data_IF_771490289385
#
_entry.id   IF_771490289385
#
_cell.length_a   1.000
_cell.length_b   1.000
_cell.length_c   1.000
_cell.angle_alpha   90.00
_cell.angle_beta   90.00
_cell.angle_gamma   90.00
#
_symmetry.space_group_name_H-M   'P 1'
#
loop_
_entity.id
_entity.type
_entity.pdbx_description
1 polymer ?
#
# COMPACT_ATOMS: atom_id res chain seq x y z
N UNK A 1 -51.64 -28.16 31.96
CA UNK A 1 -51.25 -26.79 31.30
C UNK A 1 -49.71 -26.69 32.09
N UNK A 2 -48.95 -25.79 31.40
CA UNK A 2 -47.34 -25.81 31.14
C UNK A 2 -46.97 -26.48 29.92
N UNK A 3 -46.85 -26.78 29.00
CA UNK A 3 -45.41 -27.26 28.21
C UNK A 3 -45.51 -26.56 26.70
N UNK A 4 -45.98 -25.18 26.45
CA UNK A 4 -45.97 -25.29 24.93
C UNK A 4 -45.04 -23.61 25.38
N UNK A 5 -44.50 -23.22 26.46
CA UNK A 5 -43.32 -22.30 25.80
C UNK A 5 -41.73 -22.30 25.63
N UNK A 6 -41.67 -23.44 26.70
CA UNK A 6 -40.12 -23.83 26.48
C UNK A 6 -39.45 -23.82 24.68
N UNK A 7 -40.81 -24.62 23.75
CA UNK A 7 -40.34 -24.49 22.26
C UNK A 7 -40.26 -23.71 21.72
N UNK A 8 -40.91 -22.62 21.70
CA UNK A 8 -40.97 -21.29 21.27
C UNK A 8 -39.21 -20.77 21.40
N UNK A 9 -38.78 -20.44 22.78
CA UNK A 9 -37.45 -19.95 22.92
C UNK A 9 -36.49 -20.74 22.55
N UNK A 10 -36.69 -22.05 22.24
CA UNK A 10 -35.36 -22.92 21.43
C UNK A 10 -35.50 -22.80 20.41
N UNK A 11 -36.62 -22.18 19.02
CA UNK A 11 -36.93 -22.01 17.91
C UNK A 11 -36.09 -20.87 17.69
N UNK A 12 -36.32 -19.99 18.56
CA UNK A 12 -36.13 -18.80 18.31
C UNK A 12 -34.39 -18.40 18.54
N UNK A 13 -33.36 -18.86 19.46
CA UNK A 13 -32.22 -19.06 19.25
C UNK A 13 -31.68 -19.74 18.44
N UNK A 14 -32.32 -21.00 17.91
CA UNK A 14 -31.79 -21.68 16.54
C UNK A 14 -31.82 -20.88 15.49
N UNK A 15 -33.30 -19.80 15.53
CA UNK A 15 -33.08 -18.82 14.08
C UNK A 15 -31.93 -17.57 14.52
N UNK A 16 -31.58 -17.36 15.53
CA UNK A 16 -30.52 -16.42 15.95
C UNK A 16 -29.21 -16.64 15.56
N UNK A 17 -29.23 -18.13 15.76
CA UNK A 17 -27.85 -18.94 15.64
C UNK A 17 -27.51 -19.19 13.72
N UNK A 18 -28.76 -19.30 13.63
CA UNK A 18 -28.45 -19.70 12.04
C UNK A 18 -28.69 -18.34 11.32
N UNK A 19 -28.43 -17.25 11.65
CA UNK A 19 -28.45 -15.69 11.06
C UNK A 19 -27.15 -15.39 11.66
N UNK A 20 -26.51 -15.52 12.89
CA UNK A 20 -24.87 -15.61 13.01
C UNK A 20 -24.69 -16.02 12.30
N UNK A 21 -24.63 -17.71 11.62
CA UNK A 21 -23.80 -18.07 10.53
C UNK A 21 -23.79 -17.96 9.68
N UNK A 22 -25.17 -17.40 8.60
CA UNK A 22 -25.15 -17.24 7.67
C UNK A 22 -24.78 -15.94 7.14
N UNK A 23 -24.02 -15.10 8.28
CA UNK A 23 -23.23 -13.72 7.56
C UNK A 23 -21.58 -13.97 7.48
N UNK A 24 -21.53 -15.30 7.16
CA UNK A 24 -20.00 -15.65 6.64
C UNK A 24 -20.49 -16.12 5.42
N UNK A 25 -20.59 -15.48 4.48
CA UNK A 25 -20.11 -15.71 2.89
C UNK A 25 -19.63 -14.11 2.10
N UNK A 26 -18.69 -14.02 2.67
CA UNK A 26 -17.93 -13.05 1.59
C UNK A 26 -16.21 -13.74 0.89
N UNK A 27 -16.52 -14.23 -0.02
CA UNK A 27 -15.73 -14.32 -1.36
C UNK A 27 -14.09 -14.80 -0.65
N UNK A 28 -14.13 -16.15 -1.16
CA UNK A 28 -13.05 -16.73 -1.63
C UNK A 28 -11.72 -15.84 -2.48
N UNK A 29 -11.96 -15.15 -2.63
CA UNK A 29 -10.50 -13.91 -3.17
C UNK A 29 -10.23 -12.98 -1.99
N UNK A 30 -10.58 -13.21 -0.61
CA UNK A 30 -9.72 -11.93 0.20
C UNK A 30 -9.20 -12.49 1.14
N UNK A 31 -7.88 -13.89 0.90
CA UNK A 31 -6.84 -13.85 1.03
C UNK A 31 -6.00 -12.57 1.77
N UNK A 32 -6.41 -13.03 3.28
CA UNK A 32 -5.99 -12.22 4.49
C UNK A 32 -4.99 -11.05 4.01
N UNK A 33 -5.30 -10.01 3.11
CA UNK A 33 -4.47 -9.10 3.09
C UNK A 33 -3.47 -8.95 4.44
N UNK A 34 -2.41 -8.52 4.57
CA UNK A 34 -1.37 -8.25 5.11
C UNK A 34 -1.62 -6.85 5.87
N UNK A 35 -1.90 -7.02 6.97
CA UNK A 35 -2.22 -5.37 7.80
C UNK A 35 -1.41 -4.01 7.62
N UNK A 36 -2.01 -2.85 7.25
CA UNK A 36 -1.43 -1.40 6.42
C UNK A 36 0.04 -1.72 7.24
N UNK A 37 0.37 -1.61 8.29
CA UNK A 37 1.32 -1.40 9.21
C UNK A 37 2.57 -2.78 8.88
N UNK A 38 1.86 -3.59 8.28
CA UNK A 38 3.22 -4.82 8.01
C UNK A 38 3.24 -4.74 6.77
N UNK A 39 2.37 -4.02 5.63
CA UNK A 39 2.49 -3.52 4.41
C UNK A 39 3.76 -2.25 4.16
N UNK A 40 3.41 -1.63 5.33
CA UNK A 40 4.47 -0.45 5.75
C UNK A 40 5.80 -0.61 6.43
N UNK A 41 6.16 -1.34 6.55
CA UNK A 41 7.29 -2.16 7.30
C UNK A 41 7.76 -2.74 6.05
N UNK A 42 7.32 -3.54 5.65
CA UNK A 42 7.82 -4.35 4.22
C UNK A 42 8.37 -3.46 2.86
N UNK A 43 7.27 -2.94 2.85
CA UNK A 43 7.77 -1.38 2.25
C UNK A 43 9.58 -0.50 2.36
N UNK A 44 9.39 -0.08 3.89
CA UNK A 44 10.49 0.37 4.69
C UNK A 44 11.86 -0.40 4.28
N UNK A 45 11.37 -1.93 4.81
CA UNK A 45 12.35 -2.95 4.62
C UNK A 45 13.25 -2.83 3.17
N UNK A 46 12.23 -2.91 2.32
CA UNK A 46 12.48 -2.48 0.75
C UNK A 46 13.44 -1.87 0.53
N UNK A 47 12.97 -0.39 0.77
CA UNK A 47 13.33 1.08 0.83
C UNK A 47 15.02 0.70 1.56
N UNK A 48 15.01 0.75 2.68
CA UNK A 48 16.58 0.23 3.16
C UNK A 48 17.62 -0.81 2.32
N UNK A 49 16.56 -2.09 2.06
CA UNK A 49 17.78 -2.80 1.27
C UNK A 49 18.66 -2.23 -0.52
N UNK A 50 17.46 -1.41 -1.05
CA UNK A 50 17.60 -1.16 -2.22
C UNK A 50 18.34 0.59 -2.00
N UNK A 51 18.61 1.64 -1.30
CA UNK A 51 19.13 2.75 -1.20
C UNK A 51 18.56 2.83 0.81
N UNK A 52 20.09 1.98 1.27
CA UNK A 52 19.54 2.52 2.65
C UNK A 52 19.98 4.26 3.41
N UNK A 53 20.98 4.88 2.68
CA UNK A 53 20.79 6.29 3.04
C UNK A 53 20.21 7.40 2.66
N UNK A 54 19.09 6.55 2.14
CA UNK A 54 17.80 7.42 1.73
C UNK A 54 16.55 6.91 2.54
N UNK A 55 16.53 6.24 3.53
CA UNK A 55 15.51 5.79 4.45
C UNK A 55 14.61 6.80 4.93
N UNK A 56 15.33 7.93 5.28
CA UNK A 56 14.73 8.99 5.84
C UNK A 56 14.06 9.85 5.15
N UNK A 57 14.42 9.41 3.82
CA UNK A 57 13.76 10.78 2.66
C UNK A 57 12.63 10.31 1.83
N UNK A 58 12.13 9.35 2.33
CA UNK A 58 10.97 8.50 1.84
C UNK A 58 9.76 8.36 2.89
N UNK A 59 8.51 8.67 2.68
CA UNK A 59 7.55 8.35 3.40
C UNK A 59 6.61 7.65 2.61
N UNK A 60 6.29 6.48 3.47
CA UNK A 60 4.68 5.50 2.78
C UNK A 60 3.49 5.60 3.53
N UNK A 61 2.82 5.98 2.88
CA UNK A 61 1.14 5.93 3.13
C UNK A 61 0.76 4.69 2.48
N UNK A 62 -0.53 3.85 3.42
CA UNK A 62 -1.56 2.86 2.73
C UNK A 62 -2.94 4.16 2.47
N UNK A 63 -3.38 4.19 1.19
CA UNK A 63 -4.58 4.90 1.10
C UNK A 63 -5.68 4.26 0.95
N UNK A 64 -7.18 4.32 0.65
CA UNK A 64 -7.97 3.34 0.22
C UNK A 64 -8.08 3.43 -0.87
N UNK A 65 -8.98 2.29 -1.82
CA UNK A 65 -8.98 2.31 -3.40
C UNK A 65 -10.01 3.51 -3.69
N UNK A 66 -10.78 4.15 -2.67
CA UNK A 66 -11.91 5.00 -3.10
C UNK A 66 -11.18 6.30 -3.32
N UNK A 67 -9.52 6.36 -2.70
CA UNK A 67 -8.83 7.65 -2.82
C UNK A 67 -8.51 7.72 -4.26
N UNK A 68 -8.48 6.43 -4.93
CA UNK A 68 -7.73 5.80 -6.09
C UNK A 68 -8.83 5.65 -7.26
N UNK A 69 -10.44 6.44 -6.88
CA UNK A 69 -11.55 5.93 -8.18
C UNK A 69 -11.97 4.60 -8.46
N UNK A 70 -11.60 3.71 -7.00
CA UNK A 70 -12.01 2.18 -6.84
C UNK A 70 -11.43 1.16 -7.51
N UNK A 71 -10.02 1.60 -8.19
CA UNK A 71 -8.96 0.71 -8.59
C UNK A 71 -7.76 0.66 -7.96
N UNK A 72 -7.13 -0.13 -8.14
CA UNK A 72 -5.21 -0.49 -7.71
C UNK A 72 -4.43 1.20 -8.70
N UNK A 73 -3.96 1.86 -7.70
CA UNK A 73 -2.97 3.01 -7.79
C UNK A 73 -2.06 3.40 -6.60
N UNK A 74 -1.02 4.19 -7.38
CA UNK A 74 0.25 4.96 -6.24
C UNK A 74 -0.12 6.14 -6.76
N UNK A 75 0.33 7.33 -5.32
CA UNK A 75 0.25 8.60 -5.87
C UNK A 75 1.91 8.77 -5.47
N UNK A 76 2.78 10.05 -5.92
CA UNK A 76 4.06 10.22 -5.46
C UNK A 76 4.07 11.39 -5.69
N UNK A 77 4.24 12.27 -4.25
CA UNK A 77 3.99 13.83 -4.20
C UNK A 77 5.47 14.33 -3.36
N UNK A 78 5.15 15.55 -3.28
CA UNK A 78 6.48 16.21 -2.39
C UNK A 78 5.93 16.05 -0.65
N UNK A 79 6.61 15.43 -0.03
CA UNK A 79 6.25 15.74 1.55
C UNK A 79 5.75 16.78 2.14
N UNK A 80 4.66 17.08 2.29
CA UNK A 80 4.23 18.68 2.79
C UNK A 80 5.43 19.00 3.80
N UNK A 81 6.12 18.40 4.22
CA UNK A 81 7.25 19.15 5.09
C UNK A 81 8.39 18.91 4.70
N UNK A 82 8.41 18.62 3.65
CA UNK A 82 9.60 18.98 2.88
C UNK A 82 10.71 19.87 2.57
N UNK A 83 9.65 20.86 3.08
CA UNK A 83 10.92 22.06 2.87
C UNK A 83 11.99 21.88 3.92
N UNK A 84 11.69 21.43 5.38
CA UNK A 84 11.92 21.43 6.38
C UNK A 84 13.13 20.33 6.00
N UNK A 85 14.38 20.89 6.34
CA UNK A 85 15.73 20.21 6.63
C UNK A 85 15.73 19.10 7.46
N UNK A 86 16.11 17.68 7.16
CA UNK A 86 15.87 16.53 7.73
C UNK A 86 14.15 15.74 7.89
N UNK A 87 13.79 16.40 7.17
CA UNK A 87 12.22 15.59 7.18
C UNK A 87 12.29 15.10 5.64
N UNK A 88 11.62 13.96 5.55
CA UNK A 88 11.28 13.29 4.04
C UNK A 88 10.94 14.37 3.15
N UNK A 89 11.49 13.97 1.86
CA UNK A 89 11.45 15.03 1.24
C UNK A 89 10.19 14.18 -0.11
N UNK A 90 9.86 13.06 -0.15
CA UNK A 90 9.12 12.56 -1.04
C UNK A 90 8.11 11.51 0.10
N UNK A 91 6.86 11.64 -1.02
CA UNK A 91 5.73 10.91 0.15
C UNK A 91 5.23 10.22 -1.08
N UNK A 92 5.22 8.63 -0.83
CA UNK A 92 4.49 7.96 -1.72
C UNK A 92 3.15 6.96 -1.26
N UNK A 93 1.90 7.08 -1.89
CA UNK A 93 0.78 6.88 -1.55
C UNK A 93 0.57 5.58 -2.09
N UNK A 94 -0.45 4.27 -1.62
CA UNK A 94 -0.72 3.98 -2.27
C UNK A 94 -1.74 2.60 -1.56
N UNK A 95 -2.38 1.97 -2.60
CA UNK A 95 -3.68 1.47 -2.02
C UNK A 95 -2.94 -0.18 -1.15
N UNK A 96 -2.08 -0.56 -1.62
CA UNK A 96 -1.02 -1.75 -0.98
C UNK A 96 0.08 -1.26 -1.09
N UNK A 97 1.40 -2.48 -0.26
CA UNK A 97 2.69 -2.48 -0.28
C UNK A 97 2.83 -2.61 -1.41
N UNK A 98 2.62 -3.63 -2.79
CA UNK A 98 2.70 -3.36 -4.17
C UNK A 98 2.93 -2.28 -4.46
N UNK A 99 1.62 -1.11 -4.68
CA UNK A 99 1.25 -0.20 -5.45
C UNK A 99 2.06 0.69 -4.52
N UNK A 100 3.10 0.79 -3.81
CA UNK A 100 3.75 1.54 -2.33
C UNK A 100 5.18 1.18 -3.39
N UNK A 101 5.80 0.09 -3.79
CA UNK A 101 7.12 -0.90 -4.36
C UNK A 101 7.09 -0.08 -5.68
N UNK A 102 5.66 -0.05 -6.30
CA UNK A 102 5.51 0.29 -7.57
C UNK A 102 5.95 2.29 -7.95
N UNK A 103 5.70 2.48 -7.25
CA UNK A 103 5.55 4.59 -6.69
C UNK A 103 7.53 4.61 -6.53
N UNK A 104 7.90 3.61 -5.55
CA UNK A 104 9.34 3.79 -5.42
C UNK A 104 10.21 3.87 -6.59
N UNK A 105 9.71 2.42 -7.43
CA UNK A 105 10.25 2.05 -8.27
C UNK A 105 9.99 2.74 -9.78
N UNK A 106 8.87 3.76 -9.65
CA UNK A 106 8.88 4.74 -10.79
C UNK A 106 9.27 6.10 -10.43
N UNK A 107 9.40 6.50 -9.00
CA UNK A 107 9.67 7.62 -8.67
C UNK A 107 11.77 7.52 -9.17
N UNK A 108 12.14 6.35 -8.88
CA UNK A 108 13.50 6.28 -9.13
C UNK A 108 13.94 5.76 -10.18
N UNK A 109 13.33 5.78 -11.50
CA UNK A 109 13.47 5.51 -12.81
C UNK A 109 13.33 6.54 -13.59
N UNK A 110 12.10 7.41 -12.96
CA UNK A 110 11.69 8.79 -13.64
C UNK A 110 13.05 10.31 -13.14
N UNK A 111 12.43 10.13 -11.96
CA UNK A 111 13.42 11.07 -11.61
C UNK A 111 14.73 11.02 -11.32
N UNK A 112 15.21 9.67 -10.53
CA UNK A 112 16.65 9.86 -10.47
C UNK A 112 17.20 9.06 -11.35
N UNK A 113 16.55 8.63 -12.83
CA UNK A 113 17.12 7.60 -13.81
C UNK A 113 17.97 6.79 -13.23
N UNK A 114 17.48 5.89 -12.25
CA UNK A 114 18.23 4.69 -12.25
C UNK A 114 17.42 3.55 -12.66
N UNK A 115 17.86 2.41 -12.44
CA UNK A 115 17.23 1.09 -13.03
C UNK A 115 17.68 -0.04 -12.57
N UNK A 116 16.93 -1.21 -12.15
CA UNK A 116 16.60 -2.03 -11.12
C UNK A 116 16.06 -3.71 -12.41
N UNK A 117 16.80 -4.33 -13.27
CA UNK A 117 16.78 -5.67 -13.05
C UNK A 117 17.79 -6.62 -12.91
N UNK A 118 17.25 -7.99 -13.17
CA UNK A 118 18.22 -9.02 -13.10
C UNK A 118 19.55 -9.43 -13.07
N UNK A 119 20.54 -9.43 -11.98
CA UNK A 119 21.82 -9.45 -12.04
C UNK A 119 22.29 -10.04 -13.51
N UNK A 120 21.77 -10.96 -13.76
CA UNK A 120 22.17 -11.41 -15.50
C UNK A 120 21.51 -10.34 -16.62
N UNK A 121 21.06 -9.54 -16.42
CA UNK A 121 20.49 -8.87 -17.17
C UNK A 121 20.70 -6.95 -17.25
N UNK A 122 21.47 -6.89 -16.62
CA UNK A 122 22.12 -5.42 -16.05
C UNK A 122 21.94 -5.08 -14.69
N UNK A 123 21.55 -5.73 -13.59
CA UNK A 123 21.12 -5.93 -12.46
C UNK A 123 20.94 -4.61 -11.82
N UNK A 124 21.30 -3.79 -10.70
CA UNK A 124 20.82 -2.53 -10.18
C UNK A 124 21.40 -1.38 -10.41
N UNK A 125 21.21 -0.49 -11.08
CA UNK A 125 22.41 0.57 -10.79
C UNK A 125 21.23 1.42 -10.07
N UNK A 126 22.06 2.27 -9.05
CA UNK A 126 21.11 2.80 -8.14
C UNK A 126 22.39 4.61 -8.12
N UNK A 127 23.45 4.69 -8.72
CA UNK A 127 24.56 5.27 -8.65
C UNK A 127 23.83 6.94 -9.00
N UNK A 128 23.04 6.83 -10.18
CA UNK A 128 22.47 7.96 -10.93
C UNK A 128 21.34 8.62 -9.56
N UNK A 129 20.94 7.66 -8.48
CA UNK A 129 19.97 8.06 -7.17
C UNK A 129 20.62 9.34 -6.91
N UNK A 130 20.40 10.83 -6.67
CA UNK A 130 20.92 11.91 -6.16
C UNK A 130 21.23 11.44 -4.77
N UNK A 131 22.06 12.47 -3.76
CA UNK A 131 22.27 12.37 -2.52
C UNK A 131 20.83 12.77 -1.67
N UNK A 132 20.42 12.22 -0.35
CA UNK A 132 18.98 12.26 0.20
C UNK A 132 18.63 13.77 0.17
N UNK A 133 19.70 14.58 0.79
CA UNK A 133 19.19 16.27 0.35
C UNK A 133 18.81 16.56 -0.45
N UNK A 134 19.20 16.19 -1.33
CA UNK A 134 18.98 16.44 -3.41
C UNK A 134 18.31 15.66 -4.26
N UNK A 135 17.22 14.67 -3.22
CA UNK A 135 16.34 14.13 -4.18
C UNK A 135 15.32 15.31 -4.90
N UNK A 136 15.30 14.72 -6.24
CA UNK A 136 14.91 15.70 -7.22
C UNK A 136 13.35 16.12 -6.98
N UNK A 137 12.49 17.09 -6.64
CA UNK A 137 11.43 17.77 -7.05
C UNK A 137 10.17 17.13 -8.14
N UNK A 138 9.13 16.35 -7.31
CA UNK A 138 8.48 15.83 -8.35
C UNK A 138 7.14 17.42 -8.80
N UNK A 139 7.32 17.49 -10.00
CA UNK A 139 6.64 18.55 -10.63
C UNK A 139 4.79 19.38 -10.33
N UNK A 140 4.56 19.64 -10.49
CA UNK A 140 3.29 20.41 -9.53
C UNK A 140 2.58 19.73 -8.72
N UNK A 141 1.61 18.90 -8.64
CA UNK A 141 0.45 18.29 -7.36
C UNK A 141 0.82 17.03 -7.16
N UNK A 142 2.18 16.37 -8.03
CA UNK A 142 2.72 14.83 -7.92
C UNK A 142 2.16 13.89 -9.32
N UNK A 143 1.94 12.91 -8.83
CA UNK A 143 1.75 12.14 -10.19
C UNK A 143 0.85 10.86 -9.27
N UNK A 144 -0.45 10.75 -9.91
CA UNK A 144 -1.38 9.61 -10.13
C UNK A 144 -1.29 8.48 -10.77
N UNK A 145 -0.71 7.23 -10.50
CA UNK A 145 -0.96 6.15 -11.50
C UNK A 145 -1.78 5.28 -11.06
N UNK A 146 -2.96 5.24 -12.22
CA UNK A 146 -4.14 3.88 -11.77
C UNK A 146 -3.61 2.79 -12.44
N UNK A 147 -3.44 1.57 -12.44
CA UNK A 147 -3.57 0.28 -12.77
C UNK A 147 -4.38 -0.30 -13.51
N UNK A 148 -4.78 -0.29 -14.75
CA UNK A 148 -6.20 -0.43 -15.61
C UNK A 148 -6.48 -1.67 -15.03
N UNK A 149 -5.15 -3.00 -15.29
CA UNK A 149 -5.76 -3.96 -15.22
C UNK A 149 -5.62 -4.21 -13.45
N UNK A 150 -6.90 -5.03 -12.91
CA UNK A 150 -7.41 -5.66 -11.58
C UNK A 150 -6.83 -6.84 -11.28
N UNK A 151 -5.03 -7.06 -11.08
CA UNK A 151 -4.60 -8.81 -10.51
C UNK A 151 -5.03 -8.60 -9.18
N UNK A 152 -5.64 -9.77 -8.82
CA UNK A 152 -5.98 -10.71 -7.91
C UNK A 152 -5.47 -11.46 -7.62
#
# INVERSE_FOLDING_TARGET
>A
MASSSSFSAIFIIISLYTFFTIARSSTIGNRERAPPSVQLSAARGVLNRLIPSHYNSFEFQIISKDQCGGVSCFVISNHPSSSKRGNPKILISGVTGVELLAGLHWYLKFWCGAHISWDKTGGAQLSSVPNSGSLPHVQDDGVLIQRPIPWN
#
